data_IF_182020638066
#
_entry.id   IF_182020638066
#
_cell.length_a   1.000
_cell.length_b   1.000
_cell.length_c   1.000
_cell.angle_alpha   90.00
_cell.angle_beta   90.00
_cell.angle_gamma   90.00
#
_symmetry.space_group_name_H-M   'P 1'
#
loop_
_entity.id
_entity.type
_entity.pdbx_description
1 polymer ?
#
# COMPACT_ATOMS: atom_id res chain seq x y z
N UNK A 1 -12.00 11.87 18.67
CA UNK A 1 -11.10 10.69 18.92
C UNK A 1 -10.10 10.76 18.51
N UNK A 2 -8.75 10.57 18.89
CA UNK A 2 -7.18 10.76 18.39
C UNK A 2 -7.22 9.75 17.59
N UNK A 3 -6.22 10.53 16.07
CA UNK A 3 -5.98 9.52 14.95
C UNK A 3 -4.74 10.29 14.62
N UNK A 4 -4.14 9.19 14.23
CA UNK A 4 -2.30 9.36 14.20
C UNK A 4 -1.88 9.04 12.24
N UNK A 5 -0.87 10.04 12.09
CA UNK A 5 -0.41 9.47 11.04
C UNK A 5 0.72 8.33 11.10
N UNK A 6 0.15 6.97 10.54
CA UNK A 6 1.47 5.65 11.04
C UNK A 6 2.61 5.61 9.60
N UNK A 7 3.76 6.21 10.07
CA UNK A 7 4.67 6.35 9.13
C UNK A 7 6.00 5.96 9.57
N UNK A 8 7.19 5.99 8.75
CA UNK A 8 8.47 5.76 9.03
C UNK A 8 9.01 6.63 9.94
N UNK A 9 10.17 6.45 11.03
CA UNK A 9 10.78 7.57 11.99
C UNK A 9 11.73 8.30 10.92
N UNK A 10 12.08 9.38 11.19
CA UNK A 10 12.92 10.57 10.42
C UNK A 10 14.47 10.11 10.64
N UNK A 11 14.75 9.80 9.60
CA UNK A 11 16.18 9.16 9.05
C UNK A 11 16.63 10.32 8.59
N UNK A 12 18.18 10.52 9.32
CA UNK A 12 19.46 11.32 9.10
C UNK A 12 19.83 11.37 7.53
N UNK A 13 19.92 10.18 7.46
CA UNK A 13 20.41 9.98 5.97
C UNK A 13 19.95 8.81 5.11
N UNK A 14 19.93 8.72 4.06
CA UNK A 14 19.36 7.37 2.99
C UNK A 14 20.02 6.35 3.37
N UNK A 15 21.23 6.24 4.31
CA UNK A 15 22.08 5.05 4.61
C UNK A 15 21.54 4.50 6.06
N UNK A 16 21.05 5.23 6.86
CA UNK A 16 20.41 5.00 7.63
C UNK A 16 18.72 4.18 7.57
N UNK A 17 18.52 5.33 6.98
CA UNK A 17 17.01 4.34 5.78
C UNK A 17 17.23 3.03 5.66
N UNK A 18 18.20 2.77 4.70
CA UNK A 18 18.96 1.42 4.36
C UNK A 18 19.19 0.26 5.06
N UNK A 19 19.30 0.85 6.48
CA UNK A 19 20.10 -0.20 7.35
C UNK A 19 19.15 -0.46 8.53
N UNK A 20 17.49 0.27 8.27
CA UNK A 20 16.60 -0.06 9.29
C UNK A 20 15.34 -0.43 8.19
N UNK A 21 15.71 -0.36 6.91
CA UNK A 21 14.42 -1.46 6.20
C UNK A 21 15.38 -1.48 4.70
N UNK A 22 16.51 -2.81 5.46
CA UNK A 22 17.21 -3.93 4.27
C UNK A 22 16.45 -4.91 3.75
N UNK A 23 15.40 -3.94 2.68
CA UNK A 23 14.96 -5.09 1.99
C UNK A 23 14.38 -3.86 0.84
N UNK A 24 14.50 -4.55 -0.27
CA UNK A 24 14.38 -4.23 -1.99
C UNK A 24 12.68 -4.88 -2.24
N UNK A 25 12.05 -3.79 -2.22
CA UNK A 25 10.34 -4.69 -3.09
C UNK A 25 11.29 -4.88 -4.87
N UNK A 26 10.81 -5.93 -5.11
CA UNK A 26 11.07 -6.61 -6.35
C UNK A 26 9.99 -6.73 -7.17
N UNK A 27 9.44 -5.74 -8.30
CA UNK A 27 8.43 -5.13 -8.91
C UNK A 27 7.64 -6.05 -9.08
N UNK A 28 6.05 -5.98 -9.05
CA UNK A 28 5.40 -6.75 -9.24
C UNK A 28 4.58 -6.63 -10.51
N UNK A 29 3.51 -7.55 -11.05
CA UNK A 29 3.15 -7.29 -12.15
C UNK A 29 2.29 -6.38 -11.85
N UNK A 30 2.00 -4.99 -12.55
CA UNK A 30 0.73 -4.22 -12.87
C UNK A 30 0.38 -3.88 -14.09
N UNK A 31 -0.56 -3.50 -14.07
CA UNK A 31 -1.79 -3.26 -15.27
C UNK A 31 -1.13 -2.00 -16.12
N UNK A 32 -1.18 -1.59 -17.42
CA UNK A 32 -0.22 -0.67 -17.85
C UNK A 32 -1.05 0.77 -17.48
N UNK A 33 -0.13 2.08 -17.40
CA UNK A 33 -0.41 2.72 -17.08
C UNK A 33 -0.88 3.74 -18.66
N UNK A 34 -1.36 4.68 -18.11
CA UNK A 34 -2.38 5.85 -19.49
C UNK A 34 -1.94 6.49 -19.32
N UNK A 35 -1.81 7.21 -21.19
CA UNK A 35 -1.41 8.39 -22.12
C UNK A 35 -3.02 8.81 -21.95
N UNK A 36 -3.33 10.32 -21.08
CA UNK A 36 -4.60 10.68 -21.42
C UNK A 36 -3.98 12.22 -22.27
N UNK A 37 -5.03 12.53 -22.90
CA UNK A 37 -5.24 13.68 -24.05
C UNK A 37 -5.07 15.19 -23.12
N UNK A 38 -5.84 14.71 -21.91
CA UNK A 38 -5.93 15.90 -21.41
C UNK A 38 -4.97 15.82 -19.85
N UNK A 39 -4.82 15.50 -19.26
CA UNK A 39 -3.46 15.24 -18.53
C UNK A 39 -2.04 14.58 -18.18
N UNK A 40 -1.92 13.79 -19.91
CA UNK A 40 -0.54 13.19 -20.51
C UNK A 40 -0.78 12.04 -19.51
N UNK A 41 0.64 11.28 -19.64
CA UNK A 41 0.95 10.38 -19.02
C UNK A 41 1.17 10.32 -17.60
N UNK A 42 0.06 9.33 -17.18
CA UNK A 42 -0.16 8.66 -15.58
C UNK A 42 -0.03 7.65 -14.90
N UNK A 43 0.09 7.17 -13.73
CA UNK A 43 -0.10 6.00 -12.82
C UNK A 43 -0.60 6.35 -11.65
N UNK A 44 -1.32 5.18 -10.81
CA UNK A 44 -1.55 5.09 -9.48
C UNK A 44 -0.54 4.68 -9.33
N UNK A 45 -0.82 5.00 -7.51
CA UNK A 45 -0.17 3.60 -6.77
C UNK A 45 -0.71 2.43 -6.03
N UNK A 46 -1.75 1.81 -6.83
CA UNK A 46 -2.40 0.88 -6.03
C UNK A 46 -2.21 -0.14 -5.94
N UNK A 47 -3.02 -1.24 -5.29
CA UNK A 47 -2.25 -2.21 -4.80
C UNK A 47 -3.37 -3.51 -4.62
N UNK A 48 -3.71 -4.58 -5.47
CA UNK A 48 -4.06 -5.69 -5.37
C UNK A 48 -3.28 -6.99 -4.97
N UNK A 49 -3.65 -7.17 -3.70
CA UNK A 49 -2.98 -8.25 -3.10
C UNK A 49 -4.03 -9.51 -3.20
N UNK A 50 -3.57 -10.20 -4.22
CA UNK A 50 -4.41 -11.67 -4.02
C UNK A 50 -3.84 -12.44 -5.05
N UNK A 51 -3.66 -13.89 -5.17
CA UNK A 51 -3.15 -15.00 -5.87
C UNK A 51 -3.47 -14.88 -7.22
N UNK A 52 -2.52 -14.65 -7.97
CA UNK A 52 -3.46 -14.96 -9.48
C UNK A 52 -2.60 -15.57 -10.70
N UNK A 53 -3.74 -16.42 -11.24
CA UNK A 53 -2.71 -17.10 -12.39
C UNK A 53 -3.21 -16.29 -13.51
N UNK A 54 -2.43 -15.75 -14.41
CA UNK A 54 -2.55 -15.22 -15.33
C UNK A 54 -2.66 -16.06 -16.54
N UNK A 55 -3.98 -15.40 -17.35
CA UNK A 55 -4.14 -16.15 -18.99
C UNK A 55 -3.20 -15.68 -19.95
N UNK A 56 -2.94 -16.48 -20.88
CA UNK A 56 -2.37 -15.62 -22.10
C UNK A 56 -2.85 -14.39 -22.58
N UNK A 57 -4.27 -14.55 -22.59
CA UNK A 57 -4.56 -13.11 -22.75
C UNK A 57 -4.11 -11.74 -21.76
N UNK A 58 -4.58 -12.19 -20.42
CA UNK A 58 -4.51 -11.32 -19.23
C UNK A 58 -2.39 -10.93 -19.69
N UNK A 59 -1.29 -11.78 -19.71
CA UNK A 59 -0.48 -11.76 -20.10
C UNK A 59 -0.18 -10.58 -21.03
N UNK A 60 -0.71 -10.60 -21.75
CA UNK A 60 -0.48 -9.69 -23.42
C UNK A 60 -0.94 -8.09 -22.83
N UNK A 61 -2.07 -8.04 -21.85
CA UNK A 61 -2.63 -7.12 -21.72
C UNK A 61 -1.65 -6.18 -20.52
N UNK A 62 -1.35 -7.09 -19.65
CA UNK A 62 0.34 -6.56 -18.99
C UNK A 62 1.54 -6.18 -19.18
N UNK A 63 1.88 -6.96 -19.91
CA UNK A 63 3.14 -6.81 -20.70
C UNK A 63 2.92 -5.37 -21.67
N UNK A 64 1.91 -4.44 -21.51
CA UNK A 64 1.91 -3.18 -22.35
C UNK A 64 2.66 -2.40 -21.27
N UNK A 65 3.42 -1.59 -21.71
CA UNK A 65 3.71 -0.20 -20.67
C UNK A 65 2.92 0.89 -20.35
N UNK A 66 2.88 1.48 -21.58
CA UNK A 66 1.79 2.65 -21.57
C UNK A 66 0.70 2.43 -22.79
N UNK A 67 -0.58 2.80 -22.56
CA UNK A 67 -1.82 2.65 -23.74
C UNK A 67 -2.40 3.91 -23.34
N UNK A 68 -3.59 4.40 -24.45
CA UNK A 68 -4.10 5.24 -24.86
C UNK A 68 -5.31 4.94 -23.91
N UNK A 69 -6.08 6.00 -23.52
CA UNK A 69 -7.25 5.75 -22.44
C UNK A 69 -8.41 4.97 -22.63
N UNK A 70 -8.70 5.16 -24.43
CA UNK A 70 -9.83 4.28 -24.70
C UNK A 70 -9.96 2.52 -24.50
N UNK A 71 -8.29 2.77 -25.03
CA UNK A 71 -8.23 1.35 -25.31
C UNK A 71 -7.88 0.66 -23.71
N UNK A 72 -7.35 1.08 -22.91
CA UNK A 72 -7.28 1.16 -21.54
C UNK A 72 -8.42 0.45 -20.95
N UNK A 73 -9.31 1.29 -21.31
CA UNK A 73 -11.11 1.06 -21.10
C UNK A 73 -11.56 -0.24 -21.08
N UNK A 74 -11.12 -0.68 -22.36
CA UNK A 74 -11.70 -1.83 -23.20
C UNK A 74 -10.57 -3.21 -22.44
N UNK A 75 -9.52 -2.94 -22.28
CA UNK A 75 -8.71 -4.09 -22.33
C UNK A 75 -8.85 -4.31 -20.79
N UNK A 76 -8.77 -3.24 -19.42
CA UNK A 76 -8.97 -3.47 -18.16
C UNK A 76 -10.35 -4.45 -18.37
N UNK A 77 -11.55 -4.04 -19.01
CA UNK A 77 -12.69 -4.51 -18.73
C UNK A 77 -12.68 -6.05 -18.91
N UNK A 78 -11.77 -6.68 -19.98
CA UNK A 78 -11.24 -7.95 -20.06
C UNK A 78 -10.33 -8.28 -19.01
N UNK A 79 -9.68 -8.25 -18.23
CA UNK A 79 -9.06 -8.11 -18.11
C UNK A 79 -9.39 -8.50 -16.06
N UNK A 80 -10.57 -7.52 -16.01
CA UNK A 80 -11.22 -7.66 -14.89
C UNK A 80 -12.02 -8.86 -14.52
N UNK A 81 -12.64 -9.09 -15.93
CA UNK A 81 -12.93 -10.94 -15.94
C UNK A 81 -12.65 -12.12 -15.43
N UNK A 82 -11.54 -12.23 -16.58
CA UNK A 82 -10.42 -13.45 -16.23
C UNK A 82 -10.01 -13.35 -14.90
N UNK A 83 -9.60 -11.93 -14.09
CA UNK A 83 -9.01 -11.99 -12.79
C UNK A 83 -10.38 -12.27 -11.61
N UNK A 84 -11.24 -11.89 -11.89
CA UNK A 84 -12.76 -11.69 -11.17
C UNK A 84 -12.42 -10.92 -9.85
N UNK A 85 -12.12 -9.88 -10.86
CA UNK A 85 -11.74 -8.37 -9.79
C UNK A 85 -12.88 -7.03 -10.17
N UNK A 86 -13.60 -6.78 -9.40
CA UNK A 86 -14.19 -5.24 -9.65
C UNK A 86 -14.06 -4.46 -10.74
N UNK A 87 -14.34 -4.29 -12.17
CA UNK A 87 -13.72 -2.90 -12.80
C UNK A 87 -13.28 -1.76 -11.90
N UNK A 88 -14.07 -1.29 -11.00
CA UNK A 88 -14.17 -0.07 -10.45
C UNK A 88 -12.76 0.19 -9.50
N UNK A 89 -12.26 -1.16 -9.00
CA UNK A 89 -10.94 -1.16 -8.01
C UNK A 89 -9.89 -1.06 -9.37
N UNK A 90 -9.80 -1.59 -10.60
CA UNK A 90 -8.54 -1.40 -11.39
C UNK A 90 -8.20 -0.27 -11.84
N UNK A 91 -6.55 0.66 -11.34
CA UNK A 91 -6.57 2.02 -12.08
C UNK A 91 -5.31 1.50 -12.63
N UNK A 92 -4.99 2.87 -13.64
CA UNK A 92 -3.81 2.81 -14.05
C UNK A 92 -2.45 2.25 -13.54
N UNK A 93 -1.57 0.94 -13.79
CA UNK A 93 -0.80 1.00 -13.04
C UNK A 93 -0.71 0.13 -11.69
N UNK A 94 -1.83 0.09 -11.03
CA UNK A 94 -2.26 -0.82 -10.27
C UNK A 94 -1.39 -2.24 -9.85
N UNK A 95 -0.68 -2.37 -9.12
CA UNK A 95 0.41 -3.74 -8.86
C UNK A 95 -0.73 -4.53 -8.45
N UNK A 96 -0.50 -5.74 -9.26
CA UNK A 96 -1.30 -6.82 -8.77
C UNK A 96 0.05 -8.01 -8.25
N UNK A 97 -0.92 -9.08 -7.61
CA UNK A 97 -0.06 -10.49 -7.16
C UNK A 97 0.58 -9.92 -5.90
N UNK A 98 0.74 -10.92 -4.81
CA UNK A 98 0.96 -11.39 -3.53
C UNK A 98 2.85 -10.32 -3.59
N UNK A 99 3.17 -9.52 -2.47
CA UNK A 99 3.89 -8.64 -3.03
C UNK A 99 5.34 -9.20 -2.52
N UNK A 100 6.60 -9.09 -3.58
CA UNK A 100 7.76 -10.00 -3.80
C UNK A 100 8.47 -9.14 -2.97
N UNK A 101 10.06 -9.49 -2.66
CA UNK A 101 10.92 -8.87 -1.91
C UNK A 101 12.25 -9.58 -2.16
N UNK A 102 13.08 -9.39 -1.90
CA UNK A 102 14.74 -9.18 -1.73
C UNK A 102 15.12 -8.51 -0.43
N UNK A 103 15.60 -9.51 0.58
CA UNK A 103 16.18 -9.18 2.34
C UNK A 103 17.94 -8.91 1.79
N UNK A 104 18.49 -7.99 2.12
CA UNK A 104 19.59 -7.74 1.71
C UNK A 104 20.61 -7.83 3.36
N UNK A 105 19.89 -7.63 4.59
CA UNK A 105 20.61 -7.75 5.35
C UNK A 105 19.80 -8.27 6.55
N UNK A 106 20.31 -8.59 7.95
CA UNK A 106 19.20 -9.37 8.44
C UNK A 106 18.29 -7.78 9.37
N UNK A 107 17.53 -8.43 9.49
CA UNK A 107 15.86 -7.36 9.69
C UNK A 107 15.70 -7.54 11.11
N UNK A 108 16.42 -6.42 11.92
CA UNK A 108 16.07 -5.85 13.57
C UNK A 108 15.22 -5.33 13.86
N UNK A 109 14.29 -4.76 13.12
CA UNK A 109 13.22 -3.96 13.38
C UNK A 109 12.06 -4.77 13.09
N UNK A 110 10.29 -4.19 13.86
CA UNK A 110 9.60 -4.97 13.45
C UNK A 110 8.77 -4.59 12.35
N UNK A 111 8.89 -3.41 12.08
CA UNK A 111 8.11 -2.33 10.93
C UNK A 111 9.09 -2.13 9.75
N UNK A 112 8.98 -2.37 8.55
CA UNK A 112 9.90 -2.36 7.60
C UNK A 112 9.04 -1.46 6.79
N UNK A 113 9.58 -0.17 5.97
CA UNK A 113 9.41 0.84 5.23
C UNK A 113 9.92 0.54 4.03
N UNK A 114 9.01 -0.09 3.00
CA UNK A 114 9.42 -0.61 1.74
C UNK A 114 9.28 0.68 0.79
N UNK A 115 7.70 1.57 0.97
CA UNK A 115 7.46 2.55 0.33
C UNK A 115 6.81 3.30 1.06
N UNK A 116 6.25 4.23 0.06
CA UNK A 116 5.12 4.83 0.83
C UNK A 116 3.85 3.92 0.78
N UNK A 117 3.20 4.19 1.74
CA UNK A 117 2.52 2.83 2.32
C UNK A 117 2.12 1.44 2.13
N UNK A 118 3.27 1.22 1.92
CA UNK A 118 4.00 -0.59 1.93
C UNK A 118 4.53 -0.35 3.36
N UNK A 119 4.25 -1.63 4.21
CA UNK A 119 4.89 -1.48 5.30
C UNK A 119 5.23 -2.94 5.57
N UNK A 120 6.14 -3.70 6.21
CA UNK A 120 6.32 -5.45 5.92
C UNK A 120 6.74 -5.17 7.28
N UNK A 121 6.17 -6.45 8.07
CA UNK A 121 6.59 -6.54 9.70
C UNK A 121 6.43 -8.31 9.42
N UNK A 122 7.38 -8.25 10.56
CA UNK A 122 8.09 -10.05 11.17
C UNK A 122 6.31 -10.33 11.09
N UNK A 123 6.53 -11.87 10.76
CA UNK A 123 5.03 -12.57 11.18
C UNK A 123 4.57 -13.08 12.11
N UNK A 124 5.84 -13.33 13.30
CA UNK A 124 5.71 -13.49 14.83
C UNK A 124 4.77 -11.78 14.86
N UNK A 125 5.04 -10.55 15.12
CA UNK A 125 4.58 -9.43 15.28
C UNK A 125 2.92 -8.99 14.25
N UNK A 126 2.97 -9.35 13.45
CA UNK A 126 2.09 -9.48 12.54
C UNK A 126 0.90 -10.38 13.36
N UNK A 127 1.08 -11.32 13.75
CA UNK A 127 0.30 -12.38 14.66
C UNK A 127 -0.35 -12.01 15.65
N UNK A 128 0.43 -11.17 16.29
CA UNK A 128 0.36 -9.95 18.10
C UNK A 128 -0.74 -9.15 17.53
N UNK A 129 -0.60 -8.20 16.19
CA UNK A 129 -1.07 -7.47 15.89
C UNK A 129 -2.82 -8.04 15.80
N UNK A 130 -3.06 -9.05 14.71
CA UNK A 130 -3.77 -10.17 14.54
C UNK A 130 -5.15 -10.19 15.60
N UNK A 131 -4.26 -10.80 16.68
CA UNK A 131 -5.01 -11.29 17.75
C UNK A 131 -5.73 -10.57 19.31
N UNK A 132 -4.87 -8.75 18.82
CA UNK A 132 -5.63 -8.06 18.95
C UNK A 132 -6.90 -7.54 18.83
N UNK A 133 -7.37 -8.11 17.84
CA UNK A 133 -8.47 -7.78 16.57
C UNK A 133 -8.68 -6.82 16.34
N UNK A 134 -7.50 -5.52 15.58
CA UNK A 134 -7.91 -4.29 15.31
C UNK A 134 -8.52 -4.71 13.78
N UNK A 135 -9.46 -3.49 13.32
CA UNK A 135 -9.99 -3.56 12.01
C UNK A 135 -9.96 -2.77 11.05
N UNK A 136 -9.95 -2.91 9.42
CA UNK A 136 -9.16 -1.71 8.96
C UNK A 136 -7.91 -2.48 7.93
N UNK A 137 -7.22 -3.59 8.82
CA UNK A 137 -6.60 -4.41 8.22
C UNK A 137 -6.24 -5.80 7.65
N UNK A 138 -5.39 -6.23 7.48
CA UNK A 138 -4.98 -7.28 6.61
C UNK A 138 -3.70 -7.57 6.24
N UNK A 139 -3.44 -8.89 6.80
CA UNK A 139 -2.10 -9.58 6.40
C UNK A 139 -1.52 -10.80 5.21
N UNK A 140 -0.71 -10.22 4.72
CA UNK A 140 -0.44 -10.95 3.35
C UNK A 140 1.22 -11.19 2.92
N UNK A 141 1.43 -12.58 3.16
CA UNK A 141 2.66 -13.08 3.21
C UNK A 141 3.13 -12.32 2.14
N UNK A 142 4.47 -11.95 2.35
CA UNK A 142 5.82 -11.58 1.71
C UNK A 142 6.14 -12.75 1.02
N UNK A 143 6.77 -12.77 -0.72
CA UNK A 143 7.75 -13.21 -0.52
C UNK A 143 8.99 -13.27 -1.20
N UNK A 144 9.77 -13.83 -0.31
CA UNK A 144 11.36 -13.11 0.29
C UNK A 144 12.07 -14.24 -0.37
N UNK A 145 13.51 -13.34 -1.06
CA UNK A 145 14.52 -14.06 -1.37
C UNK A 145 15.19 -13.25 -0.41
N UNK A 146 16.76 -14.53 -0.32
CA UNK A 146 17.33 -14.24 0.50
C UNK A 146 18.79 -13.74 -0.83
N UNK A 147 20.08 -13.37 -0.09
CA UNK A 147 20.83 -12.64 -1.22
C UNK A 147 21.97 -14.07 -0.17
N UNK A 148 22.16 -14.94 -1.40
CA UNK A 148 23.04 -16.34 -1.21
C UNK A 148 23.81 -16.13 0.37
N UNK A 149 24.63 -15.53 0.62
CA UNK A 149 26.04 -15.65 1.70
C UNK A 149 25.21 -14.97 3.14
N UNK A 150 23.67 -15.03 3.22
CA UNK A 150 23.07 -14.83 4.71
C UNK A 150 22.42 -15.64 4.74
N UNK A 151 22.15 -17.11 4.43
CA UNK A 151 21.65 -18.40 4.74
C UNK A 151 21.30 -19.26 6.02
N UNK A 152 21.66 -18.88 6.89
CA UNK A 152 21.93 -19.23 8.38
C UNK A 152 21.18 -18.44 9.15
N UNK A 153 20.90 -17.30 8.62
CA UNK A 153 19.84 -16.75 9.61
C UNK A 153 19.03 -15.92 9.96
N UNK A 154 18.06 -16.99 8.69
CA UNK A 154 16.59 -16.54 8.04
C UNK A 154 15.37 -17.62 8.32
N UNK A 155 15.02 -18.67 9.40
CA UNK A 155 14.25 -19.18 9.48
C UNK A 155 12.92 -18.41 10.17
N UNK A 156 12.98 -17.45 10.54
CA UNK A 156 12.10 -17.12 11.79
C UNK A 156 11.43 -15.42 11.18
N UNK A 157 12.30 -14.76 9.96
CA UNK A 157 12.10 -13.83 9.40
C UNK A 157 10.89 -13.90 8.43
N UNK A 158 9.91 -14.90 8.50
CA UNK A 158 8.75 -14.41 7.44
C UNK A 158 8.01 -12.98 7.76
N UNK A 159 8.26 -12.52 6.86
CA UNK A 159 7.75 -10.96 6.84
C UNK A 159 5.89 -11.05 5.97
N UNK A 160 5.12 -10.00 6.48
CA UNK A 160 3.96 -9.88 6.22
C UNK A 160 3.71 -8.52 5.67
N UNK A 161 3.36 -8.56 5.05
CA UNK A 161 2.68 -7.11 4.12
C UNK A 161 1.37 -6.72 4.86
N UNK A 162 1.03 -5.27 5.91
CA UNK A 162 0.28 -4.88 6.04
C UNK A 162 -0.91 -4.07 4.64
N UNK A 163 -1.59 -5.20 4.80
CA UNK A 163 -2.74 -4.30 3.68
C UNK A 163 -3.91 -3.44 4.58
N UNK A 164 -3.91 -2.00 4.29
CA UNK A 164 -5.27 -1.48 4.61
C UNK A 164 -6.01 -1.67 4.06
N UNK A 165 -7.65 -1.82 4.46
CA UNK A 165 -8.80 -2.08 4.11
C UNK A 165 -9.58 -1.12 3.99
N UNK A 166 -9.46 -0.02 5.92
CA UNK A 166 -10.45 0.87 6.49
C UNK A 166 -9.53 2.11 5.30
N UNK A 167 -10.91 2.82 5.53
CA UNK A 167 -11.74 4.10 4.38
C UNK A 167 -11.84 5.27 5.28
N UNK A 168 -10.97 6.31 5.58
CA UNK A 168 -12.12 7.87 5.96
C UNK A 168 -11.52 8.61 4.96
N UNK A 169 -12.45 10.12 4.62
CA UNK A 169 -12.35 11.36 4.13
C UNK A 169 -12.24 12.19 4.31
N UNK A 170 -11.01 13.43 4.54
CA UNK A 170 -10.60 14.55 4.87
C UNK A 170 -12.41 14.98 4.70
N UNK A 171 -12.38 16.75 5.59
CA UNK A 171 -13.21 17.21 5.97
C UNK A 171 -13.56 18.00 4.27
N UNK A 172 -14.25 18.15 3.91
CA UNK A 172 -14.64 18.73 2.44
C UNK A 172 -13.84 17.85 1.36
N UNK A 173 -13.64 16.95 1.83
CA UNK A 173 -13.30 15.86 0.80
C UNK A 173 -14.33 14.91 -0.22
N UNK A 174 -14.12 14.29 -0.79
CA UNK A 174 -14.64 13.06 -1.40
C UNK A 174 -14.58 12.71 -2.88
N UNK A 175 -14.66 12.34 -3.72
CA UNK A 175 -14.63 11.65 -4.60
C UNK A 175 -14.09 12.50 -6.22
N UNK A 176 -15.65 13.04 -6.32
CA UNK A 176 -15.96 13.95 -6.68
C UNK A 176 -14.82 15.30 -6.87
N UNK A 177 -14.28 16.13 -5.53
CA UNK A 177 -13.67 16.90 -5.09
C UNK A 177 -12.09 16.52 -5.80
N UNK A 178 -12.10 15.55 -5.23
CA UNK A 178 -10.39 14.50 -5.99
C UNK A 178 -10.19 14.39 -7.23
N UNK A 179 -10.90 14.01 -7.86
CA UNK A 179 -10.90 13.76 -9.65
C UNK A 179 -11.09 15.02 -10.14
N UNK A 180 -9.90 15.00 -10.68
CA UNK A 180 -9.87 16.38 -11.61
C UNK A 180 -9.66 16.09 -13.23
N UNK A 181 -9.94 14.79 -13.40
CA UNK A 181 -10.01 14.14 -15.27
C UNK A 181 -11.27 13.21 -15.06
N UNK A 182 -12.76 13.76 -15.61
CA UNK A 182 -13.76 13.12 -16.04
C UNK A 182 -13.16 12.24 -16.85
N UNK A 183 -12.44 12.26 -17.89
CA UNK A 183 -12.06 11.39 -19.42
C UNK A 183 -11.08 10.19 -18.64
N UNK A 184 -10.06 10.42 -17.70
CA UNK A 184 -9.47 8.89 -17.32
C UNK A 184 -9.61 9.06 -16.01
N UNK A 185 -10.17 9.91 -15.06
CA UNK A 185 -10.58 9.73 -13.77
C UNK A 185 -9.26 9.84 -13.13
N UNK A 186 -8.26 10.30 -12.96
CA UNK A 186 -7.08 11.28 -12.41
C UNK A 186 -7.80 11.79 -11.07
N UNK A 187 -7.76 11.20 -10.16
CA UNK A 187 -7.51 11.79 -8.77
C UNK A 187 -6.38 12.49 -8.28
N UNK A 188 -6.59 13.88 -7.64
CA UNK A 188 -5.09 14.34 -6.99
C UNK A 188 -5.84 14.25 -5.22
N UNK A 189 -4.58 14.56 -4.46
CA UNK A 189 -4.96 15.02 -3.12
C UNK A 189 -4.08 17.03 -2.87
N UNK A 190 -5.29 17.44 -3.38
CA UNK A 190 -4.92 18.98 -3.06
C UNK A 190 -4.44 19.20 -1.28
N UNK A 191 -3.61 19.55 -1.05
CA UNK A 191 -2.73 19.80 0.45
C UNK A 191 -2.22 18.67 0.74
N UNK A 192 -1.91 17.72 0.73
CA UNK A 192 -1.05 16.74 1.48
C UNK A 192 -0.98 16.81 2.49
N UNK A 193 -0.29 18.24 3.49
CA UNK A 193 -0.66 18.34 4.80
C UNK A 193 -1.62 18.59 5.42
N UNK A 194 -2.80 18.76 4.67
CA UNK A 194 -3.28 19.39 5.53
C UNK A 194 -4.06 17.84 5.75
N UNK A 195 -4.48 17.79 7.12
CA UNK A 195 -4.97 16.35 7.34
C UNK A 195 -6.31 16.71 8.32
N UNK A 196 -7.46 16.63 7.81
CA UNK A 196 -8.71 16.86 8.77
C UNK A 196 -9.44 15.84 8.61
N UNK A 197 -9.93 15.06 9.36
CA UNK A 197 -10.77 13.55 8.87
C UNK A 197 -12.31 14.44 9.42
N UNK A 198 -12.81 14.08 8.80
CA UNK A 198 -14.34 13.90 8.52
C UNK A 198 -14.74 12.72 9.61
N UNK A 199 -15.16 12.56 10.37
CA UNK A 199 -15.55 11.02 11.42
C UNK A 199 -16.81 10.86 11.10
N UNK A 200 -17.75 11.85 10.37
CA UNK A 200 -18.69 11.28 9.73
C UNK A 200 -18.47 10.29 8.45
N UNK A 201 -17.28 10.29 7.80
CA UNK A 201 -17.05 9.60 6.75
C UNK A 201 -16.03 8.67 6.95
N UNK A 202 -15.68 8.69 7.98
CA UNK A 202 -14.58 7.11 8.56
C UNK A 202 -15.78 6.32 8.73
N UNK A 203 -15.04 5.07 7.84
CA UNK A 203 -15.90 3.37 8.52
C UNK A 203 -15.70 2.98 9.62
N UNK A 204 -15.23 3.50 10.80
CA UNK A 204 -14.93 3.11 12.50
C UNK A 204 -13.94 1.93 12.44
N UNK A 205 -13.31 2.00 11.42
CA UNK A 205 -11.50 1.04 11.49
C UNK A 205 -10.61 1.48 12.07
N UNK A 206 -9.97 0.85 12.67
CA UNK A 206 -8.40 0.96 13.64
C UNK A 206 -7.76 1.75 12.56
N UNK A 207 -7.52 0.68 11.74
CA UNK A 207 -6.81 0.85 10.50
C UNK A 207 -7.23 1.43 9.06
N UNK A 208 -6.66 3.02 8.36
CA UNK A 208 -7.42 3.00 7.47
C UNK A 208 -6.30 4.36 6.40
N UNK A 209 -7.08 4.16 5.18
CA UNK A 209 -6.38 5.24 4.39
C UNK A 209 -7.36 6.64 3.79
N UNK A 210 -6.50 7.69 3.87
CA UNK A 210 -7.32 8.75 3.64
C UNK A 210 -7.61 9.20 1.97
N UNK A 211 -8.88 9.95 1.84
CA UNK A 211 -9.33 10.07 0.05
C UNK A 211 -8.92 9.06 -0.93
N UNK A 212 -9.15 8.11 -0.58
CA UNK A 212 -8.24 6.61 -1.11
C UNK A 212 -6.76 7.35 -1.47
N UNK A 213 -5.75 7.58 -0.97
CA UNK A 213 -4.47 7.64 -1.08
C UNK A 213 -3.92 6.12 -0.64
N UNK A 214 -3.19 5.14 -1.27
CA UNK A 214 -2.92 3.91 -0.38
C UNK A 214 -1.79 4.34 -0.12
N UNK A 215 -0.83 5.27 -0.08
CA UNK A 215 0.50 5.65 0.17
C UNK A 215 0.44 6.57 1.68
N UNK A 216 -0.72 6.56 2.16
CA UNK A 216 -0.56 7.23 3.89
C UNK A 216 -1.84 6.41 4.82
N UNK A 217 -1.23 5.88 5.43
CA UNK A 217 -1.47 4.70 6.25
C UNK A 217 -2.20 5.85 8.01
N UNK A 218 -3.50 5.78 8.30
CA UNK A 218 -3.94 6.13 9.38
C UNK A 218 -4.40 5.14 10.34
N UNK A 219 -4.03 5.62 11.69
CA UNK A 219 -4.30 4.51 12.82
C UNK A 219 -4.91 5.80 14.01
N UNK A 220 -5.91 4.60 14.60
CA UNK A 220 -6.81 5.20 16.02
C UNK A 220 -5.65 5.25 17.29
N UNK A 221 -6.06 6.05 18.39
CA UNK A 221 -5.11 5.70 19.44
C UNK A 221 -4.73 5.14 19.96
N UNK A 222 -5.75 3.75 20.17
CA UNK A 222 -5.86 2.45 20.47
C UNK A 222 -4.68 2.13 19.97
N UNK A 223 -4.77 1.50 18.45
CA UNK A 223 -3.80 1.24 17.58
C UNK A 223 -1.96 2.09 18.40
N UNK A 224 -1.99 2.96 18.60
CA UNK A 224 -0.69 3.94 18.56
C UNK A 224 -0.43 3.37 20.37
N UNK A 225 -1.44 3.27 21.30
CA UNK A 225 -1.00 2.74 22.74
C UNK A 225 -0.85 1.38 22.69
N UNK A 226 -0.99 0.24 21.73
CA UNK A 226 -0.49 -0.68 21.87
C UNK A 226 0.58 -1.19 21.26
N UNK A 227 0.95 -0.31 19.99
CA UNK A 227 2.40 -0.48 19.45
C UNK A 227 3.46 0.39 20.96
N UNK A 228 2.99 1.42 21.17
CA UNK A 228 3.92 2.10 22.52
C UNK A 228 4.01 0.86 23.95
N UNK A 229 2.81 0.64 24.06
CA UNK A 229 2.90 -0.81 25.29
C UNK A 229 3.60 -1.85 25.13
N UNK A 230 3.73 -2.49 24.35
CA UNK A 230 4.33 -3.61 23.29
C UNK A 230 6.06 -3.52 22.82
N UNK A 231 6.27 -1.94 22.71
CA UNK A 231 7.35 -1.36 22.16
C UNK A 231 7.85 -1.92 20.63
N UNK A 232 6.88 -1.81 19.93
CA UNK A 232 6.97 -1.81 18.91
C UNK A 232 8.20 -0.83 18.38
N UNK A 233 8.64 -1.54 17.49
CA UNK A 233 10.25 -0.32 16.87
C UNK A 233 9.77 0.02 15.03
N UNK A 234 10.45 0.82 14.79
CA UNK A 234 10.95 1.10 13.38
C UNK A 234 9.39 2.12 13.13
N UNK A 235 8.85 2.44 13.30
CA UNK A 235 7.73 3.07 13.57
C UNK A 235 7.81 4.80 14.14
N UNK A 236 6.51 5.80 13.37
CA UNK A 236 6.00 7.02 13.99
C UNK A 236 5.00 7.25 14.03
N UNK A 237 4.72 7.59 14.34
CA UNK A 237 3.06 7.96 15.01
C UNK A 237 2.90 9.33 14.79
N UNK A 238 2.20 10.32 13.96
CA UNK A 238 1.95 11.87 14.01
C UNK A 238 0.96 11.85 14.87
N UNK A 239 0.24 12.41 15.51
CA UNK A 239 -1.17 13.09 15.68
C UNK A 239 -1.40 14.01 14.53
N UNK A 240 -2.87 13.69 14.33
CA UNK A 240 -3.66 14.58 13.35
C UNK A 240 -4.59 15.28 14.35
N UNK A 241 -4.76 16.89 13.78
CA UNK A 241 -5.66 17.42 14.45
C UNK A 241 -6.65 17.60 13.64
#
# INVERSE_FOLDING_TARGET
>A
MKFYEFTKPDYLTDFEDMENNPVKLLSNIAIPSIVCKVCGQWASSDRIRKDFVFSDVARKIIEKKVIPVEKWKQEISILAKELSIPYEILTPSVKLGMPKGEVKKNILNDFIHVFPGIIWIKAIDADKIKRKGFTGIKFVKVNIKYKKKNYDYNKDNELMEIVVTGKAWRKDSDIEKITVCNICGRTIFPNPNYISIDEKKWDKTDFFTLDCNPNRIFITERVYDYFKENKFTNYRCIEIK
#
